data_IF_642939403862
#
_entry.id   IF_642939403862
#
_cell.length_a   1.000
_cell.length_b   1.000
_cell.length_c   1.000
_cell.angle_alpha   90.00
_cell.angle_beta   90.00
_cell.angle_gamma   90.00
#
_symmetry.space_group_name_H-M   'P 1'
#
loop_
_entity.id
_entity.type
_entity.pdbx_description
1 polymer ?
#
# COMPACT_ATOMS: atom_id res chain seq x y z
N UNK A 1 -0.37 27.24 8.83
CA UNK A 1 -0.83 26.61 7.33
C UNK A 1 -0.09 25.49 6.66
N UNK A 2 1.03 24.75 7.92
CA UNK A 2 1.85 23.59 7.23
C UNK A 2 1.40 21.68 7.37
N UNK A 3 -0.09 22.09 7.87
CA UNK A 3 0.11 20.41 8.11
C UNK A 3 -0.77 19.45 6.94
N UNK A 4 -1.09 20.11 6.19
CA UNK A 4 -1.87 19.68 5.01
C UNK A 4 -0.84 19.25 3.98
N UNK A 5 0.51 19.60 3.76
CA UNK A 5 1.84 19.19 3.09
C UNK A 5 2.36 17.71 3.94
N UNK A 6 1.93 17.75 5.18
CA UNK A 6 3.06 16.72 5.72
C UNK A 6 2.03 15.37 5.87
N UNK A 7 0.65 15.42 5.81
CA UNK A 7 -0.06 13.95 5.61
C UNK A 7 0.10 13.99 4.28
N UNK A 8 -0.12 14.45 2.78
CA UNK A 8 -0.09 14.11 2.27
C UNK A 8 1.49 13.68 1.69
N UNK A 9 2.21 13.66 1.60
CA UNK A 9 3.46 13.16 2.13
C UNK A 9 3.96 11.66 2.79
N UNK A 10 2.89 11.57 3.94
CA UNK A 10 3.20 10.46 4.33
C UNK A 10 1.44 9.44 3.77
N UNK A 11 0.37 9.82 3.06
CA UNK A 11 0.21 9.06 2.30
C UNK A 11 0.55 8.62 0.76
N UNK A 12 1.76 9.94 -0.13
CA UNK A 12 2.20 9.26 -0.72
C UNK A 12 3.12 8.05 -0.28
N UNK A 13 4.05 8.07 0.64
CA UNK A 13 4.90 7.34 1.13
C UNK A 13 4.30 6.09 1.09
N UNK A 14 3.31 5.90 1.92
CA UNK A 14 1.96 4.63 1.74
C UNK A 14 1.19 3.91 0.25
N UNK A 15 1.15 4.93 -0.37
CA UNK A 15 0.18 4.37 -1.74
C UNK A 15 2.19 4.07 -2.33
N UNK A 16 3.48 4.52 -2.47
CA UNK A 16 4.50 4.09 -3.05
C UNK A 16 5.14 2.58 -2.53
N UNK A 17 4.58 2.85 -1.07
CA UNK A 17 4.71 1.26 -0.55
C UNK A 17 4.03 -0.26 -1.05
N UNK A 18 2.43 0.63 -0.78
CA UNK A 18 1.58 -0.58 -1.30
C UNK A 18 2.02 -0.92 -3.25
N UNK A 19 2.47 -0.07 -3.40
CA UNK A 19 2.61 -0.48 -5.08
C UNK A 19 4.08 -0.83 -5.35
N UNK A 20 4.93 -1.03 -4.32
CA UNK A 20 5.81 -1.80 -4.58
C UNK A 20 5.77 -3.18 -4.03
N UNK A 21 4.68 -3.57 -2.83
CA UNK A 21 4.52 -4.65 -2.60
C UNK A 21 3.38 -5.57 -3.55
N UNK A 22 2.76 -4.91 -4.61
CA UNK A 22 2.03 -5.46 -5.20
C UNK A 22 2.75 -5.86 -6.27
N UNK A 23 3.92 -4.82 -6.82
CA UNK A 23 4.88 -5.12 -7.79
C UNK A 23 5.69 -6.71 -7.39
N UNK A 24 5.69 -6.70 -6.51
CA UNK A 24 7.00 -7.82 -6.38
C UNK A 24 5.94 -9.09 -5.76
N UNK A 25 4.76 -8.74 -5.30
CA UNK A 25 3.52 -9.66 -5.22
C UNK A 25 3.58 -10.42 -6.51
N UNK A 26 2.84 -9.55 -7.57
CA UNK A 26 2.80 -10.13 -9.04
C UNK A 26 3.76 -10.78 -9.92
N UNK A 27 5.01 -10.28 -9.39
CA UNK A 27 5.97 -11.08 -9.96
C UNK A 27 6.70 -12.28 -9.34
N UNK A 28 6.20 -12.12 -8.12
CA UNK A 28 6.10 -13.33 -7.23
C UNK A 28 4.87 -14.83 -7.44
N UNK A 29 4.12 -14.36 -7.78
CA UNK A 29 2.56 -14.86 -8.67
C UNK A 29 2.62 -16.02 -9.79
N UNK A 30 4.03 -16.05 -10.38
CA UNK A 30 4.49 -16.42 -11.55
C UNK A 30 5.29 -17.44 -10.70
N UNK A 31 5.95 -17.54 -10.12
CA UNK A 31 7.28 -18.54 -9.28
C UNK A 31 6.25 -19.04 -7.85
N UNK A 32 5.58 -18.31 -7.25
CA UNK A 32 4.93 -19.16 -6.16
C UNK A 32 3.64 -18.32 -5.55
N UNK A 33 3.09 -19.03 -5.63
CA UNK A 33 1.23 -18.11 -5.55
C UNK A 33 0.84 -18.35 -4.01
N UNK A 34 2.03 -18.99 -3.46
CA UNK A 34 1.10 -19.29 -1.79
C UNK A 34 1.84 -17.26 -1.60
N UNK A 35 3.34 -16.89 -1.36
CA UNK A 35 4.01 -15.93 -1.66
C UNK A 35 3.05 -15.03 -2.04
N UNK A 36 2.64 -14.90 -3.07
CA UNK A 36 2.08 -13.93 -3.70
C UNK A 36 0.92 -13.27 -3.21
N UNK A 37 0.22 -14.48 -2.51
CA UNK A 37 -1.12 -13.89 -2.01
C UNK A 37 -0.94 -13.73 -0.61
N UNK A 38 -0.28 -14.31 0.09
CA UNK A 38 0.56 -13.36 1.41
C UNK A 38 0.62 -12.40 1.24
N UNK A 39 1.51 -11.51 0.47
CA UNK A 39 1.87 -10.29 -0.03
C UNK A 39 0.85 -9.43 -0.43
N UNK A 40 -0.35 -9.87 -1.24
CA UNK A 40 -1.62 -9.52 -1.76
C UNK A 40 -3.00 -9.16 -0.63
N UNK A 41 -2.07 -9.84 0.38
CA UNK A 41 -3.03 -9.69 1.97
C UNK A 41 -2.27 -8.41 2.67
N UNK A 42 -1.56 -8.49 2.78
CA UNK A 42 -0.35 -7.27 3.10
C UNK A 42 -0.59 -6.22 2.81
N UNK A 43 -0.85 -5.96 1.33
CA UNK A 43 -0.82 -5.02 0.30
C UNK A 43 -2.47 -4.43 0.35
N UNK A 44 -3.66 -5.34 0.59
CA UNK A 44 -4.75 -5.17 1.04
C UNK A 44 -5.33 -4.52 2.41
N UNK A 45 -4.39 -4.96 3.27
CA UNK A 45 -4.70 -4.05 4.75
C UNK A 45 -3.88 -2.84 4.80
N UNK A 46 -2.45 -2.48 4.02
CA UNK A 46 -2.27 -1.13 3.73
C UNK A 46 -3.50 -0.20 2.78
N UNK A 47 -4.05 -1.16 2.05
CA UNK A 47 -4.89 -0.11 0.77
C UNK A 47 -6.17 0.50 1.78
N UNK A 48 -6.40 -0.36 2.76
CA UNK A 48 -7.23 -0.14 4.25
C UNK A 48 -7.20 0.90 5.03
N UNK A 49 -5.74 1.27 5.03
CA UNK A 49 -5.20 2.21 6.05
C UNK A 49 -5.48 3.32 4.77
N UNK A 50 -4.99 3.17 3.24
CA UNK A 50 -4.62 4.29 2.91
C UNK A 50 -6.16 4.91 2.56
N UNK A 51 -7.24 4.48 2.49
CA UNK A 51 -8.39 4.71 2.24
C UNK A 51 -9.27 4.88 3.48
N UNK A 52 -9.12 4.98 4.99
CA UNK A 52 -9.10 5.42 6.02
C UNK A 52 -8.57 6.81 6.31
N UNK A 53 -7.18 6.90 6.14
CA UNK A 53 -6.35 7.91 6.04
C UNK A 53 -7.65 8.95 5.29
N UNK A 54 -7.58 8.40 3.87
CA UNK A 54 -7.89 10.12 2.72
C UNK A 54 -9.53 9.68 3.10
N UNK A 55 -10.80 9.29 3.73
CA UNK A 55 -11.34 9.43 3.93
C UNK A 55 -11.97 10.22 5.34
N UNK A 56 -10.74 10.03 6.12
CA UNK A 56 -10.62 11.35 7.73
C UNK A 56 -10.25 12.57 6.90
N UNK A 57 -9.64 12.94 5.79
CA UNK A 57 -9.18 14.12 5.55
C UNK A 57 -10.31 15.04 4.75
#
# INVERSE_FOLDING_TARGET
MFYWTKDKSNLDKLQKRYCRLMKNAYNLAIKNKEKSDLLHEEASKLLIEIKKLQHQS
#
